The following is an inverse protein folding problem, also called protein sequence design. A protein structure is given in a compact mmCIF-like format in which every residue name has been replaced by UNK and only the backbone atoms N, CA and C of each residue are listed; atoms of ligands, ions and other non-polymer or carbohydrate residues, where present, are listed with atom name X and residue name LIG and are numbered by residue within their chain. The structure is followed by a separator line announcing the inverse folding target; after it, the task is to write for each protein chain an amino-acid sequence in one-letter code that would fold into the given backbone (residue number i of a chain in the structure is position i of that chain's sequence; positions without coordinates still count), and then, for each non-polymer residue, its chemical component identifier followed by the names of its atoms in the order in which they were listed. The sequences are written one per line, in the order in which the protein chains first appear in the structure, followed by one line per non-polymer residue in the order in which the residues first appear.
data_IF_923118018263
#
_entry.id   IF_923118018263
#
_cell.length_a   1.000
_cell.length_b   1.000
_cell.length_c   1.000
_cell.angle_alpha   90.00
_cell.angle_beta   90.00
_cell.angle_gamma   90.00
#
_symmetry.space_group_name_H-M   'P 1'
#
loop_
_entity.id
_entity.type
_entity.pdbx_description
1 polymer ?
#
# COMPACT_ATOMS: atom_id res chain seq x y z
N UNK A 1 31.82 -2.26 25.79
CA UNK A 1 30.67 -1.40 25.34
C UNK A 1 29.29 -1.58 25.40
N UNK A 2 28.98 -2.95 24.86
CA UNK A 2 27.35 -3.56 24.61
C UNK A 2 26.91 -3.77 26.23
N UNK A 3 27.88 -4.91 27.00
CA UNK A 3 27.27 -4.76 28.53
C UNK A 3 27.19 -3.37 29.10
N UNK A 4 27.90 -2.87 28.95
CA UNK A 4 27.76 -1.17 30.16
C UNK A 4 25.94 -0.52 29.09
N UNK A 5 25.72 -0.51 28.04
CA UNK A 5 24.33 -0.29 27.68
C UNK A 5 23.19 -1.03 27.97
N UNK A 6 23.43 -2.62 28.03
CA UNK A 6 22.33 -3.27 28.55
C UNK A 6 22.50 -2.50 30.08
N UNK A 7 23.27 -2.84 30.92
CA UNK A 7 23.04 -2.13 32.11
C UNK A 7 22.34 -0.56 32.66
N UNK A 8 22.37 0.03 31.39
CA UNK A 8 22.38 1.60 31.79
C UNK A 8 20.61 1.84 31.11
N UNK A 9 20.13 0.79 29.84
CA UNK A 9 18.79 1.11 28.82
C UNK A 9 18.41 -0.02 29.45
N UNK A 10 18.58 -1.05 30.03
CA UNK A 10 17.73 -2.22 29.88
C UNK A 10 17.42 -2.87 28.47
N UNK A 11 17.34 -4.55 27.97
CA UNK A 11 17.50 -5.01 27.44
C UNK A 11 15.93 -4.83 26.26
N UNK A 12 14.95 -3.81 26.64
CA UNK A 12 14.03 -3.89 25.80
C UNK A 12 14.42 -2.66 24.57
N UNK A 13 15.76 -2.12 25.05
CA UNK A 13 15.91 -1.00 24.27
C UNK A 13 17.30 -1.28 23.16
N UNK A 14 17.66 -2.08 23.60
CA UNK A 14 18.36 -3.15 22.23
C UNK A 14 17.47 -4.20 21.44
N UNK A 15 16.54 -4.47 22.09
CA UNK A 15 15.48 -5.21 21.53
C UNK A 15 15.15 -4.75 20.17
N UNK A 16 14.82 -3.16 20.68
CA UNK A 16 13.91 -2.09 19.78
C UNK A 16 15.06 -2.06 18.65
N UNK A 17 16.29 -2.17 18.57
CA UNK A 17 17.11 -1.21 17.42
C UNK A 17 17.23 -2.66 16.54
N UNK A 18 17.74 -3.52 17.23
CA UNK A 18 18.15 -4.78 16.56
C UNK A 18 17.49 -5.81 16.83
N UNK A 19 16.39 -5.79 16.65
CA UNK A 19 15.17 -6.99 16.50
C UNK A 19 15.62 -7.83 17.93
N UNK A 20 14.29 -8.72 18.20
CA UNK A 20 14.23 -10.17 18.74
C UNK A 20 15.07 -10.75 18.34
N UNK A 21 15.24 -11.36 17.51
CA UNK A 21 15.88 -12.33 16.78
C UNK A 21 17.07 -12.16 16.69
N UNK A 22 18.00 -10.77 16.80
CA UNK A 22 18.84 -10.56 16.90
C UNK A 22 19.44 -10.40 18.28
N UNK A 23 18.61 -10.27 19.09
CA UNK A 23 19.07 -10.00 20.61
C UNK A 23 18.94 -11.61 21.05
N UNK A 24 18.11 -12.58 20.96
CA UNK A 24 18.30 -13.95 21.15
C UNK A 24 19.86 -14.34 20.92
N UNK A 25 20.49 -13.95 19.71
CA UNK A 25 22.03 -14.64 19.17
C UNK A 25 23.02 -13.82 19.70
N UNK A 26 22.40 -12.70 20.03
CA UNK A 26 23.72 -11.40 20.93
C UNK A 26 24.35 -12.16 22.29
N UNK A 27 22.84 -12.94 23.10
CA UNK A 27 23.10 -13.50 23.98
C UNK A 27 23.51 -14.71 24.09
N UNK A 28 23.23 -15.72 23.28
CA UNK A 28 24.38 -16.59 23.18
C UNK A 28 25.70 -16.46 22.58
N UNK A 29 26.14 -15.59 21.75
CA UNK A 29 27.20 -15.43 21.60
C UNK A 29 28.07 -13.89 22.74
N UNK A 30 27.15 -13.77 23.65
CA UNK A 30 27.79 -13.03 24.71
C UNK A 30 28.40 -13.87 25.75
N UNK A 31 28.77 -15.33 25.41
CA UNK A 31 29.60 -16.45 26.50
C UNK A 31 30.30 -16.72 25.52
N UNK A 32 30.76 -16.87 24.36
CA UNK A 32 31.66 -16.94 23.65
C UNK A 32 32.88 -15.87 23.61
N UNK A 33 34.48 -16.98 23.56
CA UNK A 33 34.86 -15.01 23.79
C UNK A 33 35.60 -14.51 22.82
N UNK A 34 34.89 -14.79 21.23
CA UNK A 34 34.99 -14.40 20.15
C UNK A 34 35.18 -12.81 20.25
N UNK A 35 36.30 -11.99 19.90
CA UNK A 35 36.29 -10.75 19.55
C UNK A 35 35.29 -10.11 18.62
N UNK A 36 34.48 -10.72 17.57
CA UNK A 36 33.92 -10.03 16.90
C UNK A 36 32.48 -11.19 16.18
N UNK A 37 31.27 -10.67 16.27
CA UNK A 37 30.01 -11.81 16.19
C UNK A 37 29.45 -11.04 15.09
N UNK A 38 28.54 -11.97 14.13
CA UNK A 38 27.50 -11.04 13.15
C UNK A 38 25.98 -11.14 13.57
N UNK A 39 25.22 -10.45 13.55
CA UNK A 39 24.16 -10.28 13.72
C UNK A 39 23.04 -9.95 13.05
N UNK A 40 21.98 -10.92 12.56
CA UNK A 40 21.06 -10.58 11.25
C UNK A 40 20.45 -9.98 12.16
N UNK A 41 20.77 -8.29 11.97
CA UNK A 41 19.60 -7.02 11.93
C UNK A 41 18.85 -6.65 11.06
N UNK A 42 17.51 -7.16 11.67
CA UNK A 42 16.39 -6.22 10.63
C UNK A 42 16.52 -5.39 10.06
N UNK A 43 16.62 -5.49 8.66
CA UNK A 43 16.83 -4.43 8.28
C UNK A 43 15.21 -3.73 8.23
N UNK A 44 14.70 -2.63 8.85
CA UNK A 44 13.58 -1.85 8.54
C UNK A 44 13.65 -0.49 7.42
N UNK A 45 13.67 -1.40 6.09
CA UNK A 45 13.30 -0.69 4.72
C UNK A 45 11.46 -1.11 5.39
N UNK A 46 11.56 0.93 6.04
CA UNK A 46 10.21 0.85 6.01
C UNK A 46 9.49 1.69 4.49
N UNK A 47 8.65 0.82 4.14
CA UNK A 47 8.10 0.95 2.72
C UNK A 47 7.29 2.65 2.62
N UNK A 48 7.70 3.69 1.92
CA UNK A 48 6.99 4.95 1.70
C UNK A 48 5.36 4.34 1.48
N UNK A 49 4.49 5.75 1.93
CA UNK A 49 3.09 5.22 1.65
C UNK A 49 2.61 5.26 0.55
N UNK A 50 2.98 5.55 -0.47
CA UNK A 50 3.18 4.83 -1.68
C UNK A 50 3.42 2.73 -1.97
N UNK A 51 4.38 3.11 -1.96
CA UNK A 51 5.04 1.28 -1.69
C UNK A 51 3.91 0.62 -0.86
N UNK A 52 3.61 0.88 0.28
CA UNK A 52 2.22 0.19 0.90
C UNK A 52 1.28 -0.10 0.15
N UNK A 53 0.70 1.09 0.29
CA UNK A 53 -0.46 0.85 -0.71
C UNK A 53 -0.52 -0.14 -1.90
N UNK A 54 0.51 0.43 -2.58
CA UNK A 54 1.02 -0.80 -3.75
C UNK A 54 1.24 -2.15 -3.49
N UNK A 55 1.82 -2.49 -2.37
CA UNK A 55 1.73 -3.74 -1.75
C UNK A 55 0.23 -4.47 -1.49
N UNK A 56 -0.16 -3.44 -0.74
CA UNK A 56 -1.34 -3.71 -0.01
C UNK A 56 -2.43 -3.95 -1.35
N UNK A 57 -2.21 -3.85 -2.39
CA UNK A 57 -3.22 -4.01 -3.31
C UNK A 57 -2.70 -5.10 -4.32
N UNK A 58 -1.59 -5.27 -4.13
CA UNK A 58 -0.82 -6.68 -4.98
C UNK A 58 -1.36 -8.13 -3.94
N UNK A 59 -1.21 -7.46 -2.90
CA UNK A 59 -1.55 -8.66 -1.52
C UNK A 59 -3.00 -9.23 -2.08
N UNK A 60 -4.48 -7.97 -1.70
CA UNK A 60 -5.23 -7.86 -2.17
C UNK A 60 -5.76 -8.97 -3.22
N UNK A 61 -5.10 -8.83 -4.40
CA UNK A 61 -5.46 -9.05 -5.71
C UNK A 61 -5.11 -10.54 -5.72
N UNK A 62 -3.79 -10.78 -4.86
CA UNK A 62 -3.05 -12.63 -4.87
C UNK A 62 -5.13 -13.31 -4.06
N UNK A 63 -5.06 -12.74 -3.31
CA UNK A 63 -6.20 -13.16 -2.27
C UNK A 63 -7.18 -13.32 -2.89
N UNK A 64 -7.78 -12.59 -3.98
CA UNK A 64 -9.17 -12.49 -4.41
C UNK A 64 -8.96 -13.19 -5.73
N UNK A 65 -7.82 -13.42 -6.37
CA UNK A 65 -7.40 -14.70 -7.27
C UNK A 65 -7.71 -16.19 -6.56
N UNK A 66 -7.76 -16.02 -5.49
CA UNK A 66 -7.63 -17.57 -4.90
C UNK A 66 -9.78 -17.66 -4.25
N UNK A 67 -10.04 -16.67 -3.86
CA UNK A 67 -11.45 -16.69 -3.83
C UNK A 67 -12.36 -17.24 -4.68
N UNK A 68 -13.14 -18.14 -4.31
CA UNK A 68 -14.61 -18.39 -5.80
C UNK A 68 -15.76 -17.63 -5.86
N UNK A 69 -15.92 -16.45 -5.18
CA UNK A 69 -16.68 -15.77 -4.99
C UNK A 69 -16.12 -14.20 -5.37
N UNK A 70 -16.77 -13.93 -6.24
CA UNK A 70 -16.54 -12.19 -6.84
C UNK A 70 -17.59 -11.58 -6.38
N UNK A 71 -16.76 -10.69 -5.42
CA UNK A 71 -17.33 -9.72 -4.54
C UNK A 71 -17.27 -8.06 -4.92
N UNK A 72 -17.88 -7.62 -4.92
CA UNK A 72 -17.56 -6.23 -5.57
C UNK A 72 -16.59 -5.16 -4.85
N UNK A 73 -16.01 -4.63 -5.36
CA UNK A 73 -14.62 -3.78 -4.46
C UNK A 73 -15.33 -2.22 -4.18
N UNK A 74 -15.19 -1.80 -3.72
CA UNK A 74 -15.51 0.23 -3.49
C UNK A 74 -13.80 0.94 -2.83
N UNK A 75 -13.63 1.51 -3.97
CA UNK A 75 -11.85 1.72 -3.77
C UNK A 75 -12.11 3.37 -3.91
N UNK A 76 -11.73 4.35 -2.43
CA UNK A 76 -11.98 5.60 -2.13
C UNK A 76 -10.08 6.07 -2.27
N UNK A 77 -10.24 7.31 -3.39
CA UNK A 77 -8.61 7.37 -3.67
C UNK A 77 -7.26 6.71 -4.19
N UNK A 78 -8.30 5.87 -5.21
CA UNK A 78 -6.85 4.93 -5.51
C UNK A 78 -5.54 5.18 -5.48
N UNK A 79 -5.20 6.49 -5.92
CA UNK A 79 -3.95 7.44 -6.37
C UNK A 79 -3.45 8.05 -5.96
N UNK A 80 -3.74 8.95 -4.72
CA UNK A 80 -3.81 10.08 -3.72
C UNK A 80 -2.04 9.82 -3.34
N UNK A 81 -1.53 8.61 -3.09
CA UNK A 81 0.03 8.38 -2.72
C UNK A 81 0.81 7.86 -3.41
N UNK A 82 0.34 7.97 -5.01
CA UNK A 82 1.22 6.74 -6.05
C UNK A 82 1.68 7.87 -7.05
N UNK A 83 2.48 8.15 -7.48
CA UNK A 83 3.55 8.80 -8.22
C UNK A 83 2.88 8.12 -10.16
N UNK A 84 2.96 9.04 -11.00
CA UNK A 84 2.38 8.77 -12.15
C UNK A 84 2.89 7.37 -13.19
N UNK A 85 4.80 6.97 -12.31
CA UNK A 85 4.37 6.00 -13.22
C UNK A 85 4.27 4.70 -12.66
N UNK A 86 3.85 4.88 -11.65
CA UNK A 86 3.40 3.16 -10.57
C UNK A 86 1.73 3.51 -11.04
N UNK A 87 0.92 4.68 -11.24
CA UNK A 87 -0.42 4.91 -11.73
C UNK A 87 -1.05 4.20 -12.85
N UNK A 88 -0.07 3.91 -14.27
CA UNK A 88 -0.47 3.34 -15.25
C UNK A 88 -0.57 1.63 -14.84
N UNK A 89 0.63 1.44 -14.01
CA UNK A 89 0.84 -0.16 -13.83
C UNK A 89 -0.34 -0.54 -12.95
N UNK A 90 -0.62 0.20 -12.17
CA UNK A 90 -2.05 -0.35 -11.04
C UNK A 90 -3.11 -0.38 -12.36
N UNK A 91 -3.47 0.55 -12.89
CA UNK A 91 -4.47 0.30 -13.68
C UNK A 91 -4.53 -1.12 -14.11
N UNK A 92 -3.44 -0.91 -15.50
CA UNK A 92 -3.35 -2.26 -16.20
C UNK A 92 -3.40 -3.81 -15.48
N UNK A 93 -2.60 -3.31 -14.12
CA UNK A 93 -2.34 -4.70 -13.59
C UNK A 93 -3.13 -5.64 -12.61
N UNK A 94 -3.69 -4.48 -11.90
CA UNK A 94 -5.05 -4.38 -11.07
C UNK A 94 -5.96 -4.26 -11.07
N UNK A 95 -6.69 -3.02 -11.39
CA UNK A 95 -8.01 -2.61 -11.98
C UNK A 95 -8.18 -2.99 -12.99
N UNK A 96 -7.79 -3.54 -14.59
CA UNK A 96 -8.36 -3.87 -15.31
C UNK A 96 -8.29 -5.61 -15.10
N UNK A 97 -7.23 -6.33 -14.02
CA UNK A 97 -7.58 -7.92 -13.74
C UNK A 97 -8.06 -8.36 -12.53
N UNK A 98 -8.61 -7.34 -11.69
CA UNK A 98 -9.44 -7.59 -10.49
C UNK A 98 -10.41 -8.13 -11.09
N UNK A 99 -10.91 -9.47 -10.50
CA UNK A 99 -12.16 -10.46 -10.43
C UNK A 99 -12.88 -9.90 -10.09
N UNK A 100 -14.50 -9.29 -10.86
CA UNK A 100 -15.54 -8.79 -9.91
C UNK A 100 -16.18 -7.39 -10.63
N UNK A 101 -17.27 -6.90 -9.59
CA UNK A 101 -17.49 -5.39 -10.11
C UNK A 101 -16.31 -4.39 -8.86
N UNK A 102 -16.19 -3.40 -9.99
CA UNK A 102 -15.17 -2.53 -9.09
C UNK A 102 -16.11 -1.15 -9.36
N UNK A 103 -15.96 0.01 -8.03
CA UNK A 103 -16.63 1.03 -7.87
C UNK A 103 -15.37 2.11 -7.60
N UNK A 104 -15.03 2.99 -8.34
CA UNK A 104 -14.13 3.48 -8.01
C UNK A 104 -14.53 4.92 -7.70
N UNK A 105 -14.57 5.42 -6.50
CA UNK A 105 -14.63 6.79 -5.83
C UNK A 105 -12.98 8.06 -5.98
N UNK A 106 -13.25 8.47 -6.88
CA UNK A 106 -11.56 9.19 -7.53
C UNK A 106 -11.77 11.14 -7.37
N UNK A 107 -11.22 11.46 -7.23
CA UNK A 107 -10.72 13.11 -7.60
C UNK A 107 -10.69 13.34 -9.11
N UNK A 108 -10.52 14.83 -9.87
CA UNK A 108 -10.78 15.09 -10.94
C UNK A 108 -8.75 14.60 -11.37
N UNK A 109 -7.74 14.63 -10.27
CA UNK A 109 -6.99 14.47 -10.67
C UNK A 109 -6.33 12.77 -10.72
N UNK A 110 -6.96 12.37 -10.57
CA UNK A 110 -6.81 10.40 -10.55
C UNK A 110 -6.40 9.44 -11.57
N UNK A 111 -7.52 9.95 -12.32
CA UNK A 111 -8.18 8.98 -13.60
C UNK A 111 -8.76 10.09 -14.84
N UNK A 112 -7.64 10.78 -14.96
CA UNK A 112 -8.08 11.88 -16.47
C UNK A 112 -6.59 11.50 -17.65
N UNK A 113 -7.32 12.15 -18.39
CA UNK A 113 -6.15 12.01 -19.51
C UNK A 113 -6.31 10.21 -20.03
N UNK A 114 -4.24 10.42 -19.78
CA UNK A 114 -3.88 8.97 -20.58
C UNK A 114 -4.27 7.77 -19.76
N UNK A 115 -4.80 7.86 -18.44
CA UNK A 115 -5.20 7.07 -16.72
C UNK A 115 -6.65 6.56 -17.38
N UNK A 116 -7.70 7.59 -17.66
CA UNK A 116 -9.17 7.33 -18.57
C UNK A 116 -9.24 6.50 -19.83
N UNK A 117 -7.71 6.55 -20.66
CA UNK A 117 -7.93 5.74 -21.64
C UNK A 117 -7.33 4.49 -21.52
N UNK A 118 -6.67 4.44 -20.78
CA UNK A 118 -5.86 3.14 -20.31
C UNK A 118 -7.32 2.04 -19.76
N UNK A 119 -8.25 2.74 -19.57
CA UNK A 119 -9.22 1.69 -18.37
C UNK A 119 -10.50 1.41 -19.84
N UNK A 120 -10.69 2.14 -20.36
CA UNK A 120 -11.74 3.05 -21.31
C UNK A 120 -12.76 1.81 -21.92
N UNK A 121 -11.33 0.67 -22.22
CA UNK A 121 -12.34 -0.37 -22.39
C UNK A 121 -12.96 -1.33 -21.65
N UNK A 122 -12.83 -1.12 -20.04
CA UNK A 122 -13.50 -1.75 -19.18
C UNK A 122 -14.40 -1.44 -18.39
N UNK A 123 -14.66 -0.03 -18.91
CA UNK A 123 -15.27 0.89 -17.61
C UNK A 123 -16.91 0.64 -18.31
N UNK A 124 -17.93 0.24 -17.35
CA UNK A 124 -19.23 0.39 -17.83
C UNK A 124 -19.78 1.59 -17.38
N UNK A 125 -19.72 2.39 -16.79
CA UNK A 125 -21.00 3.44 -16.22
C UNK A 125 -19.69 4.79 -15.44
N UNK A 126 -20.19 5.59 -15.93
CA UNK A 126 -19.11 6.85 -15.24
C UNK A 126 -20.71 7.76 -14.45
N UNK A 127 -20.40 8.19 -13.31
CA UNK A 127 -20.79 9.39 -12.57
C UNK A 127 -20.34 10.17 -12.51
N UNK A 128 -20.73 11.75 -11.89
CA UNK A 128 -20.02 12.78 -11.64
C UNK A 128 -21.06 13.63 -10.26
N UNK A 129 -19.97 13.57 -9.56
CA UNK A 129 -20.96 14.29 -8.27
C UNK A 129 -20.35 15.41 -8.17
N UNK A 130 -21.54 16.05 -8.61
CA UNK A 130 -21.70 17.98 -8.49
C UNK A 130 -22.15 18.23 -6.97
N UNK A 131 -21.63 19.51 -6.25
CA UNK A 131 -21.60 19.73 -4.97
C UNK A 131 -22.32 20.88 -5.60
N UNK A 132 -23.74 21.15 -5.61
CA UNK A 132 -24.73 22.66 -5.47
C UNK A 132 -24.47 23.70 -4.27
N UNK A 133 -24.41 24.80 -4.99
CA UNK A 133 -24.32 26.07 -3.64
C UNK A 133 -25.27 26.33 -2.79
N UNK A 134 -26.62 25.20 -2.79
CA UNK A 134 -27.05 25.15 -1.56
C UNK A 134 -26.96 23.85 -1.19
N UNK A 135 -25.65 23.50 -1.13
CA UNK A 135 -25.44 22.14 -0.07
C UNK A 135 -25.80 20.93 -0.80
N UNK A 136 -27.09 20.38 -1.82
CA UNK A 136 -27.04 19.34 -2.34
C UNK A 136 -25.92 18.76 -3.27
N UNK A 137 -25.99 17.39 -2.99
CA UNK A 137 -25.15 17.09 -4.27
C UNK A 137 -26.11 16.16 -5.46
N UNK A 138 -26.02 16.78 -7.03
CA UNK A 138 -26.16 16.09 -7.53
C UNK A 138 -25.59 14.93 -8.29
N UNK A 139 -25.74 13.71 -8.89
CA UNK A 139 -25.46 12.76 -9.69
C UNK A 139 -26.02 12.38 -11.17
N UNK A 140 -24.90 13.26 -11.97
CA UNK A 140 -25.35 13.15 -13.21
C UNK A 140 -24.30 12.17 -14.19
N UNK A 141 -25.00 11.29 -14.63
CA UNK A 141 -24.92 9.74 -15.23
C UNK A 141 -24.51 9.60 -16.67
N UNK A 142 -23.36 9.02 -16.90
CA UNK A 142 -22.13 9.04 -18.22
C UNK A 142 -21.36 10.37 -18.65
N UNK A 143 -21.26 10.79 -17.45
CA UNK A 143 -20.28 11.73 -16.93
C UNK A 143 -19.13 12.14 -16.26
N UNK A 144 -18.16 11.98 -16.63
CA UNK A 144 -16.49 12.27 -15.54
C UNK A 144 -15.40 13.37 -15.93
N UNK A 145 -14.77 13.25 -14.98
CA UNK A 145 -13.77 14.27 -15.29
C UNK A 145 -13.26 14.23 -16.42
N UNK A 146 -12.74 15.91 -17.04
CA UNK A 146 -12.17 15.65 -18.39
C UNK A 146 -12.73 15.94 -19.89
N UNK A 147 -13.92 15.70 -19.85
CA UNK A 147 -15.06 15.28 -20.62
C UNK A 147 -16.34 14.31 -20.51
#
# INVERSE_FOLDING_TARGET
KIKSILDKNGPEYLIAQIGLHAYEILQEKLDTDEEAFELPVEVKQQLSAGEKQIFIMALYQSLSQLNKINVPYIIDTPFARIDKEHRTKILEQFFKKLNGQIIILSTDEEIVGEYKETVSDVISNTFMLNHTAQGNTEIISDLYFGG
#
